data_IF_796281610177
#
_entry.id   IF_796281610177
#
_cell.length_a   1.000
_cell.length_b   1.000
_cell.length_c   1.000
_cell.angle_alpha   90.00
_cell.angle_beta   90.00
_cell.angle_gamma   90.00
#
_symmetry.space_group_name_H-M   'P 1'
#
loop_
_entity.id
_entity.type
_entity.pdbx_description
1 polymer ?
#
# COMPACT_ATOMS: atom_id res chain seq x y z
N UNK A 1 6.86 -20.25 -22.17
CA UNK A 1 5.46 -20.50 -21.50
C UNK A 1 5.23 -19.28 -20.17
N UNK A 2 4.62 -18.18 -20.61
CA UNK A 2 4.28 -16.79 -19.55
C UNK A 2 4.33 -17.91 -18.09
N UNK A 3 4.15 -17.98 -17.06
CA UNK A 3 3.97 -18.00 -15.88
C UNK A 3 2.36 -17.16 -15.77
N UNK A 4 1.30 -17.53 -15.85
CA UNK A 4 0.05 -16.61 -15.42
C UNK A 4 0.38 -16.85 -13.96
N UNK A 5 0.80 -15.17 -13.21
CA UNK A 5 0.69 -14.82 -12.20
C UNK A 5 -0.43 -14.18 -11.54
N UNK A 6 -1.13 -15.43 -10.83
CA UNK A 6 -2.05 -14.65 -9.87
C UNK A 6 -2.14 -13.52 -9.20
N UNK A 7 -2.64 -12.78 -10.12
CA UNK A 7 -2.80 -11.37 -8.68
C UNK A 7 -3.66 -11.12 -7.80
N UNK A 8 -2.94 -10.73 -6.52
CA UNK A 8 -3.72 -10.89 -5.70
C UNK A 8 -4.59 -9.65 -5.28
N UNK A 9 -5.79 -9.83 -4.97
CA UNK A 9 -6.73 -8.43 -4.95
C UNK A 9 -6.64 -8.39 -3.38
N UNK A 10 -6.65 -6.38 -3.40
CA UNK A 10 -6.54 -6.39 -2.21
C UNK A 10 -7.38 -5.32 -1.60
N UNK A 11 -7.73 -4.99 -0.88
CA UNK A 11 -9.29 -4.35 -0.12
C UNK A 11 -8.66 -3.71 1.27
N UNK A 12 -8.88 -2.08 1.12
CA UNK A 12 -8.81 -1.20 2.36
C UNK A 12 -9.81 -0.97 2.95
N UNK A 13 -10.31 -1.33 4.13
CA UNK A 13 -11.34 -0.89 4.94
C UNK A 13 -10.85 0.12 6.05
N UNK A 14 -11.92 1.46 6.43
CA UNK A 14 -11.76 2.04 7.64
C UNK A 14 -12.56 1.64 8.46
N UNK A 15 -12.92 2.11 9.25
CA UNK A 15 -13.89 2.36 10.71
C UNK A 15 -14.17 3.69 10.58
N UNK A 16 -15.20 4.22 10.54
CA UNK A 16 -16.04 5.19 10.71
C UNK A 16 -16.73 5.38 11.65
N UNK A 17 -17.42 6.24 12.91
CA UNK A 17 -18.18 6.36 13.55
C UNK A 17 -18.97 4.69 13.71
N UNK A 18 -18.21 3.30 14.13
CA UNK A 18 -18.51 2.48 14.42
C UNK A 18 -19.07 1.21 13.77
N UNK A 19 -18.90 1.86 11.85
CA UNK A 19 -19.34 1.23 10.66
C UNK A 19 -18.18 1.27 10.18
N UNK A 20 -17.71 -0.20 9.35
CA UNK A 20 -16.46 -0.71 8.52
C UNK A 20 -17.31 -0.18 7.28
N UNK A 21 -16.04 0.33 6.34
CA UNK A 21 -16.11 0.96 5.13
C UNK A 21 -15.17 0.84 4.34
N UNK A 22 -15.63 -0.53 3.05
CA UNK A 22 -14.57 -0.37 2.04
C UNK A 22 -13.72 1.08 1.70
N UNK A 23 -13.36 1.30 1.43
CA UNK A 23 -13.02 2.18 0.59
C UNK A 23 -12.06 2.31 -0.62
N UNK A 24 -10.69 1.12 -0.72
CA UNK A 24 -10.58 0.99 -2.25
C UNK A 24 -10.39 -0.91 -1.92
N UNK A 25 -10.65 -1.05 -3.21
CA UNK A 25 -10.52 -2.23 -3.96
C UNK A 25 -9.77 -2.49 -5.24
N UNK A 26 -8.81 -3.34 -4.78
CA UNK A 26 -7.98 -3.22 -6.27
C UNK A 26 -7.30 -4.21 -6.29
N UNK A 27 -6.78 -4.49 -7.91
CA UNK A 27 -5.94 -5.43 -7.58
C UNK A 27 -3.81 -5.00 -8.00
N UNK A 28 -3.59 -3.72 -7.60
CA UNK A 28 -2.64 -2.77 -7.39
C UNK A 28 -1.92 -2.54 -5.68
N UNK A 29 -1.02 -3.38 -5.51
CA UNK A 29 -0.56 -3.57 -4.28
C UNK A 29 -0.11 -2.16 -3.96
N UNK A 30 0.59 -1.56 -4.92
CA UNK A 30 0.82 0.23 -4.80
C UNK A 30 -0.48 1.06 -4.43
N UNK A 31 -1.61 0.52 -4.87
CA UNK A 31 -2.65 1.77 -4.80
C UNK A 31 -3.06 1.51 -3.35
N UNK A 32 -2.99 0.15 -2.91
CA UNK A 32 -3.75 -0.12 -1.67
C UNK A 32 -2.46 -0.07 -0.59
N UNK A 33 -1.29 -0.09 -0.54
CA UNK A 33 -0.19 0.33 0.49
C UNK A 33 -0.46 2.21 0.98
N UNK A 34 -0.68 2.67 -0.43
CA UNK A 34 -0.78 4.63 -0.62
C UNK A 34 -2.23 4.26 0.10
N UNK A 35 -3.28 4.18 0.28
CA UNK A 35 -4.19 4.19 0.59
C UNK A 35 -4.44 4.27 2.15
N UNK A 36 -3.67 2.84 2.31
CA UNK A 36 -3.69 2.42 3.95
C UNK A 36 -2.53 3.27 4.65
N UNK A 37 -1.68 3.80 3.84
CA UNK A 37 -0.64 4.92 4.58
C UNK A 37 -1.10 6.17 4.88
N UNK A 38 -1.81 6.82 3.97
CA UNK A 38 -2.66 8.02 4.42
C UNK A 38 -4.10 7.85 5.19
N UNK A 39 -4.98 6.48 5.47
CA UNK A 39 -5.50 6.96 6.26
C UNK A 39 -5.07 6.45 7.68
N UNK A 40 -3.72 5.94 7.63
CA UNK A 40 -2.88 5.16 9.46
C UNK A 40 -2.44 6.51 9.54
N UNK A 41 -2.14 7.53 8.95
CA UNK A 41 -1.42 8.97 9.23
C UNK A 41 -2.39 9.63 9.58
N UNK A 42 -3.93 9.55 9.47
CA UNK A 42 -4.74 10.10 10.41
C UNK A 42 -5.38 9.98 11.26
N UNK A 43 -4.79 9.06 11.75
CA UNK A 43 -5.07 8.00 12.92
C UNK A 43 -6.37 7.35 13.19
N UNK A 44 -6.88 7.39 12.02
CA UNK A 44 -8.16 6.32 11.24
C UNK A 44 -7.88 4.81 11.74
N UNK A 45 -8.74 4.23 12.44
CA UNK A 45 -8.62 2.81 12.40
C UNK A 45 -8.98 1.76 10.61
N UNK A 46 -7.87 1.66 10.56
CA UNK A 46 -7.77 1.26 9.13
C UNK A 46 -7.44 -0.80 9.06
N UNK A 47 -8.01 -1.01 8.01
CA UNK A 47 -7.59 -2.88 7.70
C UNK A 47 -7.32 -3.00 6.23
N UNK A 48 -6.48 -4.36 6.40
CA UNK A 48 -6.19 -4.10 4.85
C UNK A 48 -6.87 -6.37 4.44
N UNK A 49 -7.34 -6.38 3.41
CA UNK A 49 -7.93 -7.55 3.27
C UNK A 49 -7.06 -7.85 2.10
N UNK A 50 -6.01 -9.11 2.01
CA UNK A 50 -5.43 -9.78 0.67
C UNK A 50 -6.21 -11.25 0.26
N UNK A 51 -7.18 -10.80 -0.84
CA UNK A 51 -7.57 -12.33 -1.45
C UNK A 51 -8.59 -12.66 -0.33
N UNK A 52 -9.59 -11.96 0.82
CA UNK A 52 -10.53 -12.26 1.65
C UNK A 52 -9.68 -12.75 2.86
N UNK A 53 -9.07 -12.50 2.57
CA UNK A 53 -7.84 -12.37 4.18
C UNK A 53 -7.59 -11.15 4.71
N UNK A 54 -7.67 -11.20 6.11
CA UNK A 54 -7.01 -9.82 6.93
C UNK A 54 -5.59 -9.55 7.18
N UNK A 55 -5.22 -8.56 6.85
CA UNK A 55 -4.16 -8.86 7.13
C UNK A 55 -3.54 -7.97 8.51
N UNK A 56 -2.45 -9.06 9.53
CA UNK A 56 -2.35 -7.93 10.51
C UNK A 56 -1.01 -6.77 10.60
N UNK A 57 -2.02 -5.89 11.10
CA UNK A 57 -1.32 -4.22 11.32
C UNK A 57 0.19 -4.55 11.18
N UNK A 58 1.06 -5.06 11.38
CA UNK A 58 2.76 -5.37 11.04
C UNK A 58 2.54 -6.08 9.89
N UNK A 59 1.75 -6.44 9.09
CA UNK A 59 1.84 -6.94 7.48
C UNK A 59 1.25 -5.89 6.90
N UNK A 60 0.61 -4.95 7.13
CA UNK A 60 0.10 -4.10 6.40
C UNK A 60 1.22 -3.16 6.53
N UNK A 61 1.99 -2.48 7.74
CA UNK A 61 2.87 -1.95 7.67
C UNK A 61 4.34 -2.31 6.45
N UNK A 62 4.41 -3.92 6.90
CA UNK A 62 5.26 -4.17 6.04
C UNK A 62 5.07 -4.29 4.15
N UNK A 63 3.72 -4.62 4.04
CA UNK A 63 3.25 -3.98 2.24
C UNK A 63 3.89 -2.49 2.03
N UNK A 64 3.33 -1.74 2.95
CA UNK A 64 3.91 -0.27 2.44
C UNK A 64 5.20 0.31 2.76
N UNK A 65 6.02 -0.51 3.66
CA UNK A 65 7.50 -0.27 4.07
C UNK A 65 8.39 -1.22 2.61
N UNK A 66 7.89 -2.33 2.32
CA UNK A 66 8.57 -2.58 1.22
C UNK A 66 8.04 -1.69 -0.42
N UNK A 67 7.06 -0.96 -0.28
CA UNK A 67 6.69 -0.04 -1.28
C UNK A 67 7.38 1.44 -1.05
N UNK A 68 7.49 1.55 0.04
CA UNK A 68 8.84 3.01 0.25
C UNK A 68 10.32 2.78 -0.11
N UNK A 69 10.82 1.69 0.14
CA UNK A 69 11.99 0.68 -0.62
C UNK A 69 12.05 1.22 -2.40
N UNK A 70 10.86 0.20 -2.42
CA UNK A 70 11.07 0.67 -4.21
C UNK A 70 10.87 1.85 -4.93
N UNK A 71 10.14 3.27 -4.35
CA UNK A 71 9.91 4.24 -4.43
C UNK A 71 11.19 5.15 -4.40
N UNK A 72 12.15 4.39 -3.48
CA UNK A 72 13.02 5.28 -3.11
C UNK A 72 14.48 4.73 -3.79
N UNK A 73 14.35 3.63 -4.73
CA UNK A 73 15.17 3.01 -5.37
C UNK A 73 15.07 3.74 -6.98
N UNK A 74 13.67 4.60 -7.00
CA UNK A 74 13.13 4.65 -7.93
C UNK A 74 13.83 6.17 -8.49
N UNK A 75 14.40 7.29 -7.58
CA UNK A 75 14.66 8.37 -7.69
C UNK A 75 15.79 8.24 -8.54
N UNK A 76 16.35 8.76 -9.60
CA UNK A 76 17.64 9.22 -10.08
C UNK A 76 18.17 9.81 -9.09
N UNK A 77 19.43 9.95 -8.67
CA UNK A 77 20.28 10.92 -8.12
C UNK A 77 20.46 11.71 -9.50
N UNK A 78 19.88 12.97 -9.17
CA UNK A 78 19.78 13.83 -9.94
C UNK A 78 21.40 14.18 -9.90
N UNK A 79 21.62 14.62 -11.42
CA UNK A 79 23.44 14.84 -11.78
C UNK A 79 22.99 16.21 -10.71
N UNK A 80 24.23 16.26 -9.64
CA UNK A 80 24.65 17.52 -8.84
C UNK A 80 24.76 18.54 -10.38
N UNK A 81 24.97 19.65 -10.75
CA UNK A 81 24.82 20.75 -11.81
C UNK A 81 26.90 21.22 -11.04
N UNK A 82 27.08 20.62 -12.44
CA UNK A 82 28.81 21.03 -12.27
C UNK A 82 28.96 22.59 -12.05
N UNK A 83 29.25 23.25 -11.20
CA UNK A 83 29.61 24.60 -11.07
C UNK A 83 31.24 24.17 -11.64
N UNK A 84 31.64 25.02 -12.76
CA UNK A 84 32.93 25.22 -12.72
C UNK A 84 33.37 26.21 -14.04
#
# INVERSE_FOLDING_TARGET
MAKKQKLQHYEVFIRTNGAEKCILSTFDTNAAGREYARQRSRDVFVRVRVDGHELRIYEADRMCSKFMSAIHRSVPLGRMATQR
#
